data_IF_068490404472
#
_entry.id   IF_068490404472
#
_cell.length_a   1.000
_cell.length_b   1.000
_cell.length_c   1.000
_cell.angle_alpha   90.00
_cell.angle_beta   90.00
_cell.angle_gamma   90.00
#
_symmetry.space_group_name_H-M   'P 1'
#
loop_
_entity.id
_entity.type
_entity.pdbx_description
1 polymer ?
#
# COMPACT_ATOMS: atom_id res chain seq x y z
N UNK A 1 -14.17 -21.23 -22.25
CA UNK A 1 -14.83 -21.57 -20.67
C UNK A 1 -13.87 -20.78 -19.79
N UNK A 2 -14.19 -18.96 -19.17
CA UNK A 2 -13.92 -18.71 -18.50
C UNK A 2 -13.91 -18.80 -16.65
N UNK A 3 -12.70 -19.11 -16.52
CA UNK A 3 -12.82 -19.37 -14.74
C UNK A 3 -13.23 -18.06 -14.46
N UNK A 4 -14.30 -18.62 -13.76
CA UNK A 4 -14.97 -17.85 -11.80
C UNK A 4 -14.32 -16.24 -11.76
N UNK A 5 -14.87 -15.36 -11.89
CA UNK A 5 -14.46 -13.91 -11.13
C UNK A 5 -14.88 -13.75 -9.50
N UNK A 6 -14.72 -15.41 -8.62
CA UNK A 6 -14.68 -14.94 -7.27
C UNK A 6 -14.28 -14.27 -6.94
N UNK A 7 -13.15 -13.75 -7.39
CA UNK A 7 -12.33 -12.13 -6.47
C UNK A 7 -12.91 -11.08 -6.50
N UNK A 8 -13.90 -10.79 -7.24
CA UNK A 8 -14.86 -9.39 -7.52
C UNK A 8 -15.65 -9.38 -6.59
N UNK A 9 -15.85 -10.16 -5.35
CA UNK A 9 -16.63 -9.80 -4.41
C UNK A 9 -16.38 -9.27 -3.19
N UNK A 10 -14.92 -8.83 -2.99
CA UNK A 10 -14.94 -7.00 -2.52
C UNK A 10 -15.00 -5.96 -3.06
N UNK A 11 -16.16 -5.54 -2.37
CA UNK A 11 -16.60 -4.16 -2.53
C UNK A 11 -15.86 -3.47 -2.11
N UNK A 12 -14.40 -2.29 -2.91
CA UNK A 12 -13.91 -1.44 -2.32
C UNK A 12 -14.39 -0.05 -2.37
N UNK A 13 -14.76 0.03 -1.25
CA UNK A 13 -15.76 1.45 -1.48
C UNK A 13 -14.69 2.59 -0.46
N UNK A 14 -13.96 3.05 -1.80
CA UNK A 14 -12.91 4.09 -1.63
C UNK A 14 -13.67 5.83 -0.57
N UNK A 15 -13.87 5.63 0.26
CA UNK A 15 -14.07 6.63 0.92
C UNK A 15 -13.23 8.34 0.82
N UNK A 16 -13.18 8.98 -0.01
CA UNK A 16 -12.04 9.82 0.15
C UNK A 16 -12.26 10.70 1.76
N UNK A 17 -11.20 10.68 2.28
CA UNK A 17 -10.93 12.03 3.59
C UNK A 17 -11.40 13.26 3.73
N UNK A 18 -11.29 14.28 1.83
CA UNK A 18 -11.85 14.93 2.10
C UNK A 18 -12.99 15.52 0.96
N UNK A 19 -13.71 16.10 1.53
CA UNK A 19 -15.05 16.88 0.52
C UNK A 19 -15.02 17.68 -0.21
N UNK A 20 -14.32 17.16 -1.46
CA UNK A 20 -14.10 17.96 -2.70
C UNK A 20 -15.82 17.55 -4.14
N UNK A 21 -16.08 18.35 -4.72
CA UNK A 21 -17.33 18.21 -5.16
C UNK A 21 -16.97 17.30 -6.33
N UNK A 22 -17.76 16.45 -6.39
CA UNK A 22 -17.16 15.27 -7.45
C UNK A 22 -17.75 15.43 -8.74
N UNK A 23 -17.08 15.25 -9.75
CA UNK A 23 -18.02 14.66 -10.95
C UNK A 23 -17.85 13.72 -11.15
N UNK A 24 -18.68 13.26 -12.06
CA UNK A 24 -19.45 11.82 -11.85
C UNK A 24 -19.21 11.01 -12.78
N UNK A 25 -18.09 9.87 -12.63
CA UNK A 25 -17.93 8.71 -13.43
C UNK A 25 -16.21 8.59 -14.16
N UNK A 26 -15.36 9.01 -13.36
CA UNK A 26 -13.85 8.72 -13.76
C UNK A 26 -12.95 9.32 -12.63
N UNK A 27 -12.74 8.29 -12.05
CA UNK A 27 -11.44 9.01 -10.15
C UNK A 27 -10.18 9.07 -11.60
N UNK A 28 -10.01 10.27 -12.00
CA UNK A 28 -8.82 10.47 -12.15
C UNK A 28 -8.40 11.35 -10.70
N UNK A 29 -8.14 10.73 -9.66
CA UNK A 29 -7.41 11.59 -9.09
C UNK A 29 -6.01 10.91 -9.50
N UNK A 30 -4.92 11.75 -9.69
CA UNK A 30 -3.67 11.98 -9.88
C UNK A 30 -3.25 11.20 -8.43
N UNK A 31 -2.82 10.31 -8.04
CA UNK A 31 -2.94 9.66 -6.94
C UNK A 31 -1.47 10.79 -6.51
N UNK A 32 -1.27 11.21 -5.96
CA UNK A 32 0.48 11.77 -5.50
C UNK A 32 1.42 10.88 -5.83
N UNK A 33 2.73 11.16 -6.15
CA UNK A 33 3.40 10.92 -6.63
C UNK A 33 4.26 9.94 -5.71
N UNK A 34 3.77 10.19 -4.63
CA UNK A 34 4.78 10.02 -3.15
C UNK A 34 3.69 8.61 -2.46
N UNK A 35 2.44 8.07 -3.10
CA UNK A 35 2.05 7.27 -3.14
C UNK A 35 2.42 5.94 -3.90
N UNK A 36 3.18 5.74 -4.89
CA UNK A 36 4.14 5.58 -6.38
C UNK A 36 4.87 4.91 -5.61
N UNK A 37 5.60 5.37 -4.70
CA UNK A 37 7.75 5.74 -4.49
C UNK A 37 7.96 5.00 -3.36
N UNK A 38 7.03 4.02 -2.56
CA UNK A 38 7.42 3.48 -1.33
C UNK A 38 6.92 1.99 -1.48
N UNK A 39 8.41 1.00 -0.99
CA UNK A 39 7.37 -0.52 -0.54
C UNK A 39 7.21 -0.49 0.60
N UNK A 40 5.46 -0.97 0.97
CA UNK A 40 5.18 -1.01 2.18
C UNK A 40 5.27 -2.38 3.24
N UNK A 41 5.79 -2.83 3.95
CA UNK A 41 6.11 -3.72 4.25
C UNK A 41 4.92 -4.02 5.23
N UNK A 42 4.17 -4.84 5.54
CA UNK A 42 3.04 -5.28 6.67
C UNK A 42 3.76 -5.96 7.99
N UNK A 43 2.94 -5.81 9.03
CA UNK A 43 3.99 -5.86 10.64
C UNK A 43 3.84 -7.30 11.07
N UNK A 44 3.28 -8.08 10.10
CA UNK A 44 3.86 -9.16 10.17
C UNK A 44 4.29 -9.96 8.81
N UNK A 45 5.07 -9.21 8.50
CA UNK A 45 6.48 -9.31 7.67
C UNK A 45 7.68 -9.91 8.58
N UNK A 46 7.78 -11.64 7.75
CA UNK A 46 9.05 -12.44 8.80
C UNK A 46 10.32 -11.20 8.12
N UNK A 47 11.37 -11.62 8.76
CA UNK A 47 12.87 -10.45 8.84
C UNK A 47 13.28 -11.32 7.31
N UNK A 48 12.92 -12.78 6.98
CA UNK A 48 13.79 -13.32 5.43
C UNK A 48 13.27 -13.04 4.84
N UNK A 49 11.82 -12.36 4.45
CA UNK A 49 11.27 -11.28 3.74
C UNK A 49 11.73 -9.96 3.23
N UNK A 50 11.31 -9.01 5.12
CA UNK A 50 11.70 -8.27 4.76
C UNK A 50 13.66 -8.09 4.21
N UNK A 51 14.47 -8.77 4.18
CA UNK A 51 15.80 -8.46 3.62
C UNK A 51 16.28 -9.01 2.45
N UNK A 52 14.80 -9.70 1.67
CA UNK A 52 15.37 -10.17 0.13
C UNK A 52 14.22 -9.09 -0.39
N UNK A 53 13.04 -8.00 -0.15
CA UNK A 53 12.80 -7.26 -0.66
C UNK A 53 13.60 -5.82 -0.22
N UNK A 54 14.53 -5.81 0.54
CA UNK A 54 15.54 -4.75 0.51
C UNK A 54 16.70 -4.95 0.05
N UNK A 55 17.48 -5.92 -0.27
CA UNK A 55 17.90 -6.47 -1.18
C UNK A 55 17.44 -6.52 -2.81
N UNK A 56 16.17 -6.54 -2.93
CA UNK A 56 15.70 -6.40 -4.42
C UNK A 56 15.76 -4.70 -4.75
N UNK A 57 14.99 -4.02 -3.83
CA UNK A 57 14.91 -2.34 -3.39
C UNK A 57 16.18 -1.65 -3.95
N UNK A 58 17.23 -2.54 -3.68
CA UNK A 58 19.10 -2.13 -3.42
C UNK A 58 19.50 -1.84 -4.91
N UNK A 59 19.01 -3.21 -5.66
CA UNK A 59 19.41 -3.76 -6.85
C UNK A 59 18.82 -3.36 -7.85
N UNK A 60 17.09 -2.89 -8.04
CA UNK A 60 17.16 -2.22 -9.07
C UNK A 60 16.27 -0.93 -9.06
N UNK A 61 15.85 -1.05 -7.33
CA UNK A 61 14.96 0.50 -7.43
C UNK A 61 15.93 0.97 -5.84
N UNK A 62 17.05 1.76 -6.13
CA UNK A 62 17.39 2.25 -4.86
C UNK A 62 17.10 3.71 -4.12
N UNK A 63 16.60 3.94 -4.61
CA UNK A 63 15.95 5.55 -4.06
C UNK A 63 14.53 5.32 -4.34
N UNK A 64 13.98 4.07 -3.88
CA UNK A 64 12.39 3.53 -3.51
C UNK A 64 12.44 3.50 -2.10
N UNK A 65 11.79 4.56 -1.38
CA UNK A 65 11.35 4.23 -0.04
C UNK A 65 10.81 3.19 0.82
N UNK A 66 11.42 2.51 2.03
CA UNK A 66 10.72 1.64 2.85
C UNK A 66 10.44 1.93 3.93
N UNK A 67 8.94 1.04 4.10
CA UNK A 67 8.07 1.80 5.32
C UNK A 67 7.80 0.49 5.84
N UNK A 68 7.88 0.21 7.04
CA UNK A 68 7.46 -1.19 7.75
C UNK A 68 5.96 -0.89 8.53
N UNK A 69 4.75 -1.13 8.62
CA UNK A 69 3.88 -1.32 10.08
C UNK A 69 3.88 -2.21 11.03
N UNK A 70 3.97 -0.98 11.91
CA UNK A 70 3.73 -1.54 13.33
C UNK A 70 2.26 -1.45 14.19
N UNK A 71 2.38 -2.19 14.62
CA UNK A 71 0.78 -2.13 15.53
C UNK A 71 0.76 -1.28 16.56
N UNK A 72 -0.05 -0.47 16.20
CA UNK A 72 -0.10 0.91 17.59
C UNK A 72 -1.68 0.66 18.74
N UNK A 73 -1.51 -0.14 19.68
CA UNK A 73 -2.20 -0.42 20.23
C UNK A 73 -3.09 -1.66 20.41
N UNK A 74 -4.31 -1.65 21.21
CA UNK A 74 -5.26 -2.99 21.27
C UNK A 74 -5.82 -2.64 19.93
N UNK A 75 -6.72 -1.13 19.40
CA UNK A 75 -6.86 -1.13 18.15
C UNK A 75 -6.34 -1.58 16.78
N UNK A 76 -6.86 -1.98 15.87
CA UNK A 76 -6.50 -2.42 14.57
C UNK A 76 -5.53 -1.50 13.93
N UNK A 77 -5.46 0.24 14.61
CA UNK A 77 -4.03 1.27 14.04
C UNK A 77 -2.72 0.41 13.56
N UNK A 78 -2.57 0.83 12.54
CA UNK A 78 -1.15 0.95 12.15
C UNK A 78 -0.68 2.06 11.71
N UNK A 79 0.79 1.74 12.30
CA UNK A 79 1.86 3.11 11.79
C UNK A 79 2.94 2.78 11.10
N UNK A 80 3.06 3.67 10.15
CA UNK A 80 4.02 3.47 9.14
C UNK A 80 5.51 4.13 9.72
N UNK A 81 6.57 2.94 10.10
CA UNK A 81 8.26 3.69 10.17
C UNK A 81 8.84 3.37 8.81
N UNK A 82 9.83 4.71 8.65
CA UNK A 82 10.84 4.58 7.57
C UNK A 82 11.81 3.39 7.99
N UNK A 83 12.73 2.80 7.01
CA UNK A 83 13.47 1.74 7.43
C UNK A 83 14.64 1.68 6.56
N UNK A 84 14.61 2.09 5.33
CA UNK A 84 15.25 2.41 4.41
C UNK A 84 14.59 4.00 3.46
#
# INVERSE_FOLDING_TARGET
>A
KHVDWSYEREWRVHVPLLKTSRAPWYYYEEEAQELFEAVYLGCRASDGFSREVLAARNAHLPKMDIYRAITVGPTMQLRFEKIS
#
